data_IF_084976874042
#
_entry.id   IF_084976874042
#
_cell.length_a   1.000
_cell.length_b   1.000
_cell.length_c   1.000
_cell.angle_alpha   90.00
_cell.angle_beta   90.00
_cell.angle_gamma   90.00
#
_symmetry.space_group_name_H-M   'P 1'
#
loop_
_entity.id
_entity.type
_entity.pdbx_description
1 polymer ?
#
# COMPACT_ATOMS: atom_id res chain seq x y z
N UNK A 1 -13.73 -0.35 -18.08
CA UNK A 1 -14.55 -1.30 -16.87
C UNK A 1 -13.30 -0.88 -15.31
N UNK A 2 -13.76 0.12 -14.34
CA UNK A 2 -12.83 0.55 -13.36
C UNK A 2 -11.91 -0.61 -12.52
N UNK A 3 -11.98 -1.94 -12.94
CA UNK A 3 -11.17 -2.90 -12.47
C UNK A 3 -9.61 -2.37 -13.11
N UNK A 4 -9.72 -2.67 -14.39
CA UNK A 4 -8.78 -2.61 -15.41
C UNK A 4 -7.54 -0.71 -15.04
N UNK A 5 -8.68 -0.26 -15.25
CA UNK A 5 -8.25 1.53 -14.89
C UNK A 5 -7.37 1.38 -13.64
N UNK A 6 -7.72 1.04 -12.61
CA UNK A 6 -7.19 1.31 -10.89
C UNK A 6 -6.26 -0.10 -10.85
N UNK A 7 -6.28 -0.83 -12.03
CA UNK A 7 -4.85 -1.57 -11.69
C UNK A 7 -3.78 -1.15 -12.46
N UNK A 8 -4.04 -0.39 -13.57
CA UNK A 8 -3.06 0.41 -14.44
C UNK A 8 -2.40 1.26 -13.64
N UNK A 9 -3.31 1.68 -12.80
CA UNK A 9 -2.91 3.38 -12.27
C UNK A 9 -2.50 2.79 -10.91
N UNK A 10 -2.46 2.16 -10.30
CA UNK A 10 -1.90 1.55 -9.02
C UNK A 10 -0.81 1.02 -9.35
N UNK A 11 -0.34 0.09 -11.15
CA UNK A 11 0.89 -0.13 -10.93
C UNK A 11 1.95 1.12 -11.54
N UNK A 12 1.23 1.99 -12.44
CA UNK A 12 1.91 3.22 -12.55
C UNK A 12 2.83 4.16 -11.00
N UNK A 13 1.60 4.31 -10.09
CA UNK A 13 1.79 5.12 -8.77
C UNK A 13 2.43 4.23 -7.86
N UNK A 14 2.79 2.90 -7.95
CA UNK A 14 3.45 1.85 -7.44
C UNK A 14 5.58 1.58 -8.12
N UNK A 15 5.05 1.99 -9.53
CA UNK A 15 6.66 1.45 -9.72
C UNK A 15 7.68 3.08 -9.56
N UNK A 16 7.01 3.71 -9.54
CA UNK A 16 7.65 5.15 -9.05
C UNK A 16 7.76 5.57 -7.96
N UNK A 17 7.51 5.04 -6.59
CA UNK A 17 7.24 5.33 -5.71
C UNK A 17 8.64 4.22 -4.57
N UNK A 18 9.31 4.81 -3.84
CA UNK A 18 10.49 4.72 -3.12
C UNK A 18 9.72 4.92 -1.14
N UNK A 19 10.21 3.72 -0.55
CA UNK A 19 9.51 3.51 0.74
C UNK A 19 11.06 4.75 1.72
N UNK A 20 10.73 5.05 3.07
CA UNK A 20 11.99 6.12 3.20
C UNK A 20 13.22 5.81 3.29
N UNK A 21 13.49 4.38 3.31
CA UNK A 21 15.03 3.95 3.42
C UNK A 21 15.46 3.39 2.24
N UNK A 22 14.63 4.21 0.89
CA UNK A 22 15.16 4.18 -0.28
C UNK A 22 15.09 3.25 -1.22
N UNK A 23 14.32 2.08 -0.80
CA UNK A 23 13.76 0.71 -1.46
C UNK A 23 13.14 0.84 -1.96
N UNK A 24 12.70 0.39 -3.19
CA UNK A 24 11.52 0.46 -3.83
C UNK A 24 10.05 -0.46 -3.35
N UNK A 25 9.18 0.27 -3.69
CA UNK A 25 7.93 -0.01 -2.74
C UNK A 25 7.46 -1.81 -3.68
N UNK A 26 7.99 -1.57 -4.77
CA UNK A 26 7.56 -2.85 -5.37
C UNK A 26 8.55 -3.60 -5.39
N UNK A 27 9.52 -3.78 -4.60
CA UNK A 27 10.02 -4.96 -4.18
C UNK A 27 9.69 -6.39 -3.53
N UNK A 28 10.41 -7.01 -3.84
CA UNK A 28 9.42 -8.69 -2.97
C UNK A 28 9.35 -8.48 -1.53
N UNK A 29 10.27 -8.01 -0.99
CA UNK A 29 10.57 -8.26 0.08
C UNK A 29 9.69 -7.12 0.86
N UNK A 30 9.28 -6.45 0.53
CA UNK A 30 8.03 -5.06 0.56
C UNK A 30 6.74 -5.68 0.60
N UNK A 31 6.33 -5.00 -1.03
CA UNK A 31 5.38 -5.53 -1.47
C UNK A 31 4.86 -7.10 -1.65
N UNK A 32 4.04 -7.58 -0.58
CA UNK A 32 3.87 -9.12 -0.44
C UNK A 32 2.83 -9.10 -1.42
N UNK A 33 1.39 -8.72 -1.64
CA UNK A 33 0.63 -9.27 -2.25
C UNK A 33 -0.54 -7.65 -2.88
N UNK A 34 -0.84 -7.59 -3.63
CA UNK A 34 -2.23 -6.92 -4.09
C UNK A 34 -3.28 -7.25 -4.73
N UNK A 35 -4.39 -6.82 -4.25
CA UNK A 35 -5.44 -7.07 -4.99
C UNK A 35 -6.59 -6.19 -5.58
N UNK A 36 -7.53 -5.86 -6.39
CA UNK A 36 -7.98 -5.20 -7.05
C UNK A 36 -9.59 -5.47 -7.29
N UNK A 37 -10.18 -5.41 -6.42
CA UNK A 37 -11.88 -6.11 -6.87
C UNK A 37 -12.44 -5.69 -7.94
N UNK A 38 -13.59 -6.03 -8.24
CA UNK A 38 -14.39 -5.62 -9.65
C UNK A 38 -14.78 -4.25 -9.04
N UNK A 39 -15.15 -3.94 -7.86
CA UNK A 39 -15.57 -2.58 -7.08
C UNK A 39 -14.48 -1.26 -7.47
N UNK A 40 -13.40 -1.66 -7.63
CA UNK A 40 -12.07 -0.84 -7.19
C UNK A 40 -11.48 -0.58 -5.62
N UNK A 41 -11.97 -1.81 -4.73
CA UNK A 41 -10.99 -2.00 -3.81
C UNK A 41 -10.26 -2.48 -3.97
N UNK A 42 -9.36 -1.77 -3.39
CA UNK A 42 -7.61 -2.12 -3.40
C UNK A 42 -7.13 -2.50 -2.50
N UNK A 43 -6.48 -3.68 -2.10
CA UNK A 43 -6.16 -4.64 -0.76
C UNK A 43 -4.28 -4.63 -0.98
N UNK A 44 -3.44 -3.88 -0.32
CA UNK A 44 -2.40 -4.41 -0.49
C UNK A 44 -1.52 -5.21 0.71
N UNK A 45 -0.69 -6.10 0.98
CA UNK A 45 -0.07 -6.98 2.09
C UNK A 45 1.52 -6.03 1.82
N UNK A 46 1.80 -5.40 2.98
CA UNK A 46 2.99 -4.91 2.58
C UNK A 46 3.86 -5.10 4.18
N UNK A 47 5.09 -5.38 4.01
CA UNK A 47 5.90 -5.97 4.71
C UNK A 47 7.03 -4.47 4.80
N UNK A 48 7.01 -3.88 6.39
CA UNK A 48 7.89 -2.89 6.11
C UNK A 48 9.49 -3.35 6.79
N UNK A 49 10.35 -2.04 6.14
CA UNK A 49 11.95 -2.66 6.29
C UNK A 49 12.55 -2.42 7.63
N UNK A 50 11.80 -2.08 8.19
CA UNK A 50 12.19 -1.81 10.27
C UNK A 50 10.59 -1.76 10.45
N UNK A 51 11.03 -2.68 11.89
CA UNK A 51 9.74 -3.35 12.59
C UNK A 51 9.05 -1.91 13.46
N UNK A 52 9.53 -0.86 13.86
CA UNK A 52 9.48 0.42 14.28
C UNK A 52 9.93 1.52 13.97
N UNK A 53 9.57 2.02 12.90
CA UNK A 53 9.81 2.70 12.17
C UNK A 53 8.84 4.02 12.11
N UNK A 54 8.28 4.82 13.12
CA UNK A 54 7.05 5.67 12.53
C UNK A 54 6.95 6.20 11.16
N UNK A 55 8.27 6.66 10.45
CA UNK A 55 8.49 7.41 9.25
C UNK A 55 7.92 6.33 7.91
N UNK A 56 8.01 5.00 8.17
CA UNK A 56 7.24 3.76 7.40
C UNK A 56 5.96 3.93 7.84
N UNK A 57 5.15 4.26 8.98
CA UNK A 57 4.00 4.57 8.72
C UNK A 57 3.33 5.35 8.66
N UNK A 58 3.74 6.43 8.29
CA UNK A 58 3.77 7.98 7.53
C UNK A 58 3.56 7.83 6.21
N UNK A 59 4.47 7.04 5.69
CA UNK A 59 5.03 6.64 4.38
C UNK A 59 3.68 6.19 3.66
N UNK A 60 3.41 4.64 4.33
CA UNK A 60 1.90 3.78 4.19
C UNK A 60 0.47 4.75 4.66
N UNK A 61 0.39 5.75 4.94
CA UNK A 61 -0.66 6.76 5.38
C UNK A 61 -0.63 7.10 4.13
N UNK A 62 0.50 7.94 3.56
CA UNK A 62 0.51 9.23 2.65
C UNK A 62 0.17 8.14 1.23
N UNK A 63 0.51 6.40 0.85
CA UNK A 63 0.00 5.75 -0.15
C UNK A 63 -0.65 5.37 -0.24
N UNK A 64 -1.66 5.12 0.90
CA UNK A 64 -3.23 4.85 0.95
C UNK A 64 -3.73 6.01 0.56
N UNK A 65 -3.15 7.06 0.75
CA UNK A 65 -4.07 8.58 0.17
C UNK A 65 -3.81 8.40 -0.82
N UNK A 66 -2.81 8.37 -1.79
CA UNK A 66 -2.37 8.64 -3.13
C UNK A 66 -3.11 7.90 -3.92
N UNK A 67 -3.75 6.38 -3.31
CA UNK A 67 -3.91 5.09 -4.14
C UNK A 67 -5.61 5.36 -4.55
N UNK A 68 -6.12 6.21 -3.13
CA UNK A 68 -7.25 6.44 -2.60
C UNK A 68 -8.07 7.83 -3.48
N UNK A 69 -6.86 8.75 -4.27
CA UNK A 69 -7.02 9.71 -5.00
C UNK A 69 -6.97 9.16 -6.68
N UNK A 70 -6.50 7.78 -7.05
CA UNK A 70 -6.29 7.63 -8.14
C UNK A 70 -8.24 6.91 -9.35
N UNK A 71 -8.25 7.78 -10.17
CA UNK A 71 -9.25 7.06 -10.62
C UNK A 71 -9.35 5.72 -10.88
N UNK A 72 -10.96 5.33 -10.56
CA UNK A 72 -11.52 4.19 -10.82
C UNK A 72 -11.10 3.48 -9.15
N UNK A 73 -10.37 3.93 -8.36
CA UNK A 73 -9.88 3.33 -6.97
C UNK A 73 -11.31 4.06 -6.09
N UNK A 74 -12.18 2.99 -5.88
CA UNK A 74 -13.20 3.14 -4.73
C UNK A 74 -12.54 3.17 -2.79
N UNK A 75 -11.70 2.40 -2.68
CA UNK A 75 -10.82 2.35 -1.40
C UNK A 75 -10.11 1.67 -1.45
N UNK A 76 -9.18 2.23 -0.35
CA UNK A 76 -7.46 1.10 -0.33
C UNK A 76 -7.46 0.57 0.85
N UNK A 77 -6.81 -0.23 1.49
CA UNK A 77 -6.65 -1.26 2.65
C UNK A 77 -5.19 -1.48 2.42
N UNK A 78 -4.23 -1.18 3.19
CA UNK A 78 -2.91 -2.15 3.58
C UNK A 78 -3.27 -2.55 4.80
N UNK A 79 -2.76 -3.66 4.19
CA UNK A 79 -2.46 -4.65 5.34
C UNK A 79 -0.86 -5.13 5.72
N UNK A 80 -0.72 -4.49 6.90
CA UNK A 80 1.03 -5.03 7.30
C UNK A 80 1.15 -6.59 8.16
N UNK A 81 2.19 -6.75 7.54
CA UNK A 81 2.60 -8.15 7.85
C UNK A 81 3.79 -8.04 8.13
N UNK A 82 4.54 -9.64 8.94
CA UNK A 82 6.01 -10.12 9.09
C UNK A 82 6.70 -9.00 9.83
N UNK A 83 6.23 -7.91 10.79
CA UNK A 83 6.67 -7.16 11.57
C UNK A 83 5.58 -7.30 13.37
N UNK A 84 6.07 -7.79 13.76
CA UNK A 84 5.53 -7.21 15.86
C UNK A 84 4.48 -6.55 15.56
N UNK A 85 3.25 -6.50 16.68
CA UNK A 85 2.14 -5.73 16.30
C UNK A 85 1.51 -4.93 14.90
N UNK A 86 1.88 -5.95 13.81
CA UNK A 86 1.39 -5.81 12.66
C UNK A 86 0.13 -5.83 12.54
N UNK A 87 -0.98 -5.44 13.39
CA UNK A 87 -2.52 -5.35 14.04
C UNK A 87 -2.55 -3.88 14.14
N UNK A 88 -1.18 -3.96 14.42
CA UNK A 88 -1.76 -2.41 15.44
C UNK A 88 -1.11 -1.50 14.34
N UNK A 89 -0.17 -1.81 13.39
CA UNK A 89 -0.15 -0.57 12.17
C UNK A 89 -0.64 -0.98 11.54
N UNK A 90 -1.66 -1.99 10.73
CA UNK A 90 -2.65 -2.14 9.94
C UNK A 90 -3.83 -1.19 10.26
N UNK A 91 -4.20 -1.19 11.55
CA UNK A 91 -5.44 0.08 12.09
C UNK A 91 -4.70 1.67 12.26
N UNK A 92 -4.06 1.34 12.43
CA UNK A 92 -2.99 3.30 12.45
C UNK A 92 -3.45 3.59 10.75
N UNK A 93 -2.74 2.84 10.07
CA UNK A 93 -2.89 3.17 8.58
C UNK A 93 -3.86 3.37 7.86
N UNK A 94 -5.01 2.51 8.45
CA UNK A 94 -6.51 2.83 7.65
C UNK A 94 -7.56 3.46 8.50
N UNK A 95 -6.79 4.05 9.35
CA UNK A 95 -8.26 4.61 10.65
C UNK A 95 -8.01 5.89 9.41
#
# INVERSE_FOLDING_TARGET
>A
PSQKTAQKRLARLLRGRTEPHGIEITNESILKGVKVDDSGIVQLWIQPTRAHCPCCINDLMELRSEINQQKGVLACHIEVVGVPQADRWTAAINE
#
